data_IF_481872825183
#
_entry.id   IF_481872825183
#
_cell.length_a   1.000
_cell.length_b   1.000
_cell.length_c   1.000
_cell.angle_alpha   90.00
_cell.angle_beta   90.00
_cell.angle_gamma   90.00
#
_symmetry.space_group_name_H-M   'P 1'
#
loop_
_entity.id
_entity.type
_entity.pdbx_description
1 polymer ?
#
# COMPACT_ATOMS: atom_id res chain seq x y z
N UNK A 1 -6.63 -10.51 -18.83
CA UNK A 1 -5.54 -10.67 -19.32
C UNK A 1 -4.83 -9.17 -18.65
N UNK A 2 -4.12 -8.75 -17.07
CA UNK A 2 -4.00 -7.12 -16.91
C UNK A 2 -2.32 -7.25 -17.55
N UNK A 3 -2.07 -6.04 -18.04
CA UNK A 3 -1.12 -5.82 -18.80
C UNK A 3 -0.46 -4.18 -17.77
N UNK A 4 0.83 -4.74 -16.90
CA UNK A 4 1.26 -3.44 -16.23
C UNK A 4 2.49 -2.92 -17.20
N UNK A 5 2.23 -2.19 -18.16
CA UNK A 5 3.23 -1.10 -18.98
C UNK A 5 3.68 -0.29 -17.90
N UNK A 6 5.22 0.11 -17.92
CA UNK A 6 5.76 1.41 -17.50
C UNK A 6 7.27 1.15 -18.78
N UNK A 7 7.37 2.55 -19.61
CA UNK A 7 7.87 2.82 -20.57
C UNK A 7 9.26 3.26 -20.00
N UNK A 8 10.30 3.13 -20.64
CA UNK A 8 11.88 2.73 -20.40
C UNK A 8 12.45 4.50 -19.24
N UNK A 9 11.72 5.58 -19.58
CA UNK A 9 11.85 6.91 -19.36
C UNK A 9 11.01 6.94 -17.97
N UNK A 10 10.55 5.86 -17.53
CA UNK A 10 9.94 6.36 -15.96
C UNK A 10 11.30 6.68 -15.12
N UNK A 11 10.73 7.99 -14.39
CA UNK A 11 11.72 8.11 -13.65
C UNK A 11 12.03 7.25 -12.50
N UNK A 12 12.01 6.14 -12.50
CA UNK A 12 11.56 5.25 -11.07
C UNK A 12 11.41 3.71 -12.11
N UNK A 13 11.74 3.31 -12.22
CA UNK A 13 11.74 1.87 -13.07
C UNK A 13 11.56 0.86 -11.90
N UNK A 14 10.11 0.55 -11.52
CA UNK A 14 10.34 0.01 -10.31
C UNK A 14 9.63 -1.59 -10.72
N UNK A 15 9.32 -1.68 -12.00
CA UNK A 15 8.72 -2.79 -12.56
C UNK A 15 9.33 -4.43 -12.60
N UNK A 16 10.75 -4.22 -12.62
CA UNK A 16 11.83 -5.17 -12.36
C UNK A 16 11.68 -5.53 -10.79
N UNK A 17 11.41 -4.71 -10.39
CA UNK A 17 11.56 -5.19 -8.66
C UNK A 17 10.41 -5.64 -8.65
N UNK A 18 9.18 -4.90 -9.03
CA UNK A 18 8.15 -5.70 -8.67
C UNK A 18 7.71 -7.35 -9.18
N UNK A 19 8.10 -7.34 -10.05
CA UNK A 19 8.46 -8.70 -10.96
C UNK A 19 8.97 -9.59 -10.09
N UNK A 20 10.59 -9.61 -9.67
CA UNK A 20 10.96 -10.14 -8.52
C UNK A 20 10.32 -10.05 -7.38
N UNK A 21 9.95 -9.74 -7.33
CA UNK A 21 9.20 -9.39 -5.43
C UNK A 21 7.76 -10.59 -5.66
N UNK A 22 7.09 -10.27 -6.88
CA UNK A 22 5.69 -11.66 -7.15
C UNK A 22 6.43 -13.24 -7.07
N UNK A 23 7.60 -13.42 -8.07
CA UNK A 23 8.31 -14.38 -8.26
C UNK A 23 8.91 -14.80 -7.00
N UNK A 24 9.34 -14.21 -5.92
CA UNK A 24 9.14 -14.85 -4.74
C UNK A 24 7.97 -15.03 -3.42
N UNK A 25 6.93 -14.35 -3.89
CA UNK A 25 5.82 -14.68 -2.88
C UNK A 25 4.57 -15.42 -3.81
N UNK A 26 5.05 -16.19 -5.40
CA UNK A 26 4.31 -16.79 -6.23
C UNK A 26 3.80 -18.03 -5.12
N UNK A 27 2.50 -18.63 -5.12
CA UNK A 27 2.34 -19.48 -4.64
C UNK A 27 1.19 -19.07 -3.15
N UNK A 28 1.40 -18.02 -3.04
CA UNK A 28 0.54 -17.57 -2.00
C UNK A 28 -0.79 -16.96 -1.97
N UNK A 29 -1.30 -17.43 -1.01
CA UNK A 29 -2.89 -16.98 -1.21
C UNK A 29 -3.31 -15.75 -1.47
N UNK A 30 -4.23 -15.07 -2.33
CA UNK A 30 -4.49 -13.87 -2.75
C UNK A 30 -3.17 -13.30 -3.57
N UNK A 31 -1.74 -13.39 -4.10
CA UNK A 31 -1.34 -13.45 -5.00
C UNK A 31 -1.49 -13.90 -6.23
N UNK A 32 -1.49 -12.72 -7.16
CA UNK A 32 -1.63 -13.32 -8.85
C UNK A 32 -0.59 -13.77 -9.48
N UNK A 33 -1.19 -14.84 -10.38
CA UNK A 33 0.32 -15.40 -11.07
C UNK A 33 1.05 -14.11 -11.99
N UNK A 34 2.36 -14.13 -12.18
CA UNK A 34 2.81 -13.78 -13.26
C UNK A 34 3.05 -14.47 -14.64
N UNK A 35 2.56 -14.07 -15.41
CA UNK A 35 2.70 -14.97 -17.03
C UNK A 35 3.80 -14.45 -18.00
N UNK A 36 4.23 -13.29 -17.81
CA UNK A 36 5.81 -13.14 -18.28
C UNK A 36 5.78 -11.80 -17.73
N UNK A 37 7.71 -11.31 -17.74
CA UNK A 37 7.96 -10.39 -17.65
C UNK A 37 9.22 -9.95 -18.74
N UNK A 38 9.06 -8.54 -19.47
CA UNK A 38 9.94 -8.71 -20.34
C UNK A 38 9.86 -7.64 -21.02
N UNK A 39 10.72 -7.21 -21.95
CA UNK A 39 11.14 -5.86 -22.82
C UNK A 39 10.23 -5.57 -24.15
N UNK A 40 9.35 -4.87 -24.40
CA UNK A 40 8.52 -4.79 -25.52
C UNK A 40 9.39 -3.32 -26.03
N UNK A 41 9.84 -3.54 -27.10
CA UNK A 41 10.29 -1.81 -27.87
C UNK A 41 10.73 -1.16 -26.89
N UNK A 42 10.58 0.28 -26.53
CA UNK A 42 10.66 0.73 -25.29
C UNK A 42 10.10 1.09 -23.90
N UNK A 43 9.52 -0.36 -23.94
CA UNK A 43 8.35 -0.57 -22.57
C UNK A 43 9.66 -2.02 -21.63
N UNK A 44 8.93 -1.84 -20.06
CA UNK A 44 9.30 -2.98 -19.65
C UNK A 44 7.66 -3.33 -19.26
N UNK A 45 6.92 -4.59 -19.56
CA UNK A 45 5.90 -5.33 -19.56
C UNK A 45 6.11 -6.35 -18.13
N UNK A 46 4.94 -5.99 -17.72
CA UNK A 46 3.99 -7.14 -16.80
C UNK A 46 3.46 -7.73 -16.92
N UNK A 47 3.01 -8.78 -17.52
CA UNK A 47 2.02 -9.40 -17.40
C UNK A 47 1.82 -10.77 -16.54
N UNK A 48 -0.01 -10.36 -15.83
CA UNK A 48 -0.54 -10.90 -14.81
C UNK A 48 -1.69 -11.51 -14.87
N UNK A 49 -1.75 -11.72 -14.44
CA UNK A 49 -3.75 -12.56 -13.81
C UNK A 49 -4.98 -11.30 -13.92
N UNK A 50 -5.55 -11.39 -14.82
CA UNK A 50 -6.28 -10.17 -14.40
C UNK A 50 -7.62 -10.53 -13.22
N UNK A 51 -7.62 -9.23 -12.69
CA UNK A 51 -8.27 -9.19 -11.07
C UNK A 51 -9.51 -8.54 -11.89
N UNK A 52 -10.37 -8.48 -10.28
CA UNK A 52 -11.88 -8.33 -10.55
C UNK A 52 -11.87 -6.60 -10.15
N UNK A 53 -12.58 -5.85 -10.10
CA UNK A 53 -12.43 -4.39 -9.19
C UNK A 53 -11.84 -4.06 -7.78
N UNK A 54 -11.35 -3.23 -7.83
CA UNK A 54 -10.57 -2.66 -6.21
C UNK A 54 -11.45 -2.72 -5.52
N UNK A 55 -11.48 -2.56 -3.92
CA UNK A 55 -12.34 -2.52 -3.04
C UNK A 55 -12.50 -1.03 -2.84
N UNK A 56 -11.81 0.29 -3.54
CA UNK A 56 -13.06 1.57 -3.84
C UNK A 56 -13.58 1.55 -4.76
N UNK A 57 -13.68 0.54 -5.91
CA UNK A 57 -14.56 0.26 -6.96
C UNK A 57 -16.18 -0.40 -6.48
N UNK A 58 -15.44 -1.06 -5.45
CA UNK A 58 -16.30 -1.82 -5.20
C UNK A 58 -17.19 -0.73 -3.57
N UNK A 59 -16.87 -0.28 -2.94
CA UNK A 59 -16.70 0.71 -2.07
C UNK A 59 -17.68 1.83 -2.97
N UNK A 60 -17.22 2.34 -3.59
CA UNK A 60 -17.76 3.46 -4.11
C UNK A 60 -19.50 2.45 -4.94
N UNK A 61 -19.47 1.72 -5.36
CA UNK A 61 -20.85 0.73 -6.20
C UNK A 61 -21.59 0.68 -5.08
N UNK A 62 -21.27 0.73 -3.76
CA UNK A 62 -21.83 0.65 -2.38
C UNK A 62 -22.33 1.72 -1.67
N UNK A 63 -22.10 2.89 -2.68
CA UNK A 63 -22.64 4.22 -2.03
C UNK A 63 -21.61 4.96 -0.91
N UNK A 64 -20.54 4.35 -1.11
CA UNK A 64 -19.43 4.44 0.33
C UNK A 64 -19.90 4.03 1.36
N UNK A 65 -20.48 3.23 1.39
CA UNK A 65 -20.98 2.34 2.50
C UNK A 65 -20.76 0.69 2.71
N UNK A 66 -19.90 0.27 3.19
CA UNK A 66 -20.31 -0.91 3.93
C UNK A 66 -20.29 -2.06 5.17
N UNK A 67 -21.19 -2.75 5.26
CA UNK A 67 -21.76 -2.98 6.30
C UNK A 67 -20.47 -4.01 7.21
N UNK A 68 -20.86 -3.40 8.47
CA UNK A 68 -19.88 -3.78 9.44
C UNK A 68 -19.29 -5.39 9.55
N UNK A 69 -20.14 -6.42 9.08
CA UNK A 69 -20.08 -7.59 7.91
C UNK A 69 -18.96 -7.97 6.83
N UNK A 70 -19.38 -7.02 6.00
CA UNK A 70 -18.54 -6.91 4.87
C UNK A 70 -17.17 -6.72 5.38
N UNK A 71 -16.86 -5.65 6.26
CA UNK A 71 -15.63 -4.63 6.58
C UNK A 71 -15.01 -6.36 7.49
N UNK A 72 -15.40 -6.75 8.43
CA UNK A 72 -14.83 -7.67 9.53
C UNK A 72 -14.41 -8.75 8.55
N UNK A 73 -15.29 -9.17 7.51
CA UNK A 73 -14.72 -10.21 6.08
C UNK A 73 -13.41 -9.81 5.58
N UNK A 74 -13.39 -8.65 5.10
CA UNK A 74 -12.73 -7.82 4.37
C UNK A 74 -11.52 -7.98 5.32
N UNK A 75 -11.22 -7.37 6.49
CA UNK A 75 -10.60 -7.74 8.03
C UNK A 75 -9.17 -9.02 7.57
N UNK A 76 -10.38 -10.07 7.97
CA UNK A 76 -10.03 -11.54 7.79
C UNK A 76 -9.03 -11.74 6.86
N UNK A 77 -9.67 -11.93 5.74
CA UNK A 77 -8.96 -12.00 4.91
C UNK A 77 -7.22 -10.90 4.33
N UNK A 78 -7.39 -9.80 4.82
CA UNK A 78 -6.42 -8.85 4.54
C UNK A 78 -5.46 -8.69 5.65
N UNK A 79 -5.17 -9.16 6.45
CA UNK A 79 -4.61 -9.76 7.79
C UNK A 79 -3.86 -10.71 7.48
N UNK A 80 -4.50 -12.05 6.65
CA UNK A 80 -4.26 -13.06 6.09
C UNK A 80 -3.03 -12.66 4.98
N UNK A 81 -3.26 -11.33 4.25
CA UNK A 81 -2.25 -10.93 3.00
C UNK A 81 -1.06 -10.24 3.81
N UNK A 82 -1.32 -9.50 4.78
CA UNK A 82 -0.10 -8.80 5.30
C UNK A 82 1.03 -8.85 5.71
N UNK A 83 0.73 -10.44 5.99
CA UNK A 83 2.32 -11.26 6.45
C UNK A 83 3.15 -11.05 5.63
N UNK A 84 3.39 -10.22 4.22
CA UNK A 84 4.69 -10.30 3.46
C UNK A 84 5.02 -8.54 3.19
N UNK A 85 3.67 -7.62 3.32
CA UNK A 85 3.42 -6.00 2.52
C UNK A 85 2.77 -5.46 2.45
N UNK A 86 2.88 -4.12 2.31
CA UNK A 86 2.16 -3.16 2.60
C UNK A 86 0.86 -2.77 1.94
N UNK A 87 -0.17 -2.58 2.61
CA UNK A 87 -1.86 -2.49 2.27
C UNK A 87 -2.52 -1.99 1.42
N UNK A 88 -1.53 -1.23 0.61
CA UNK A 88 -2.38 -0.01 -0.16
C UNK A 88 -3.11 -0.32 -1.37
N UNK A 89 -3.07 -1.69 -1.75
CA UNK A 89 -3.67 -1.88 -2.90
C UNK A 89 -4.07 -3.42 -2.66
N UNK A 90 -5.46 -3.68 -2.69
CA UNK A 90 -6.54 -5.02 -2.62
C UNK A 90 -7.40 -4.71 -3.98
N UNK A 91 -7.82 -6.03 -4.54
CA UNK A 91 -8.21 -6.34 -5.55
C UNK A 91 -9.02 -7.64 -5.42
N UNK A 92 -10.55 -7.46 -6.02
CA UNK A 92 -11.22 -8.81 -5.79
C UNK A 92 -10.79 -9.79 -6.94
N UNK A 93 -10.89 -10.84 -6.34
CA UNK A 93 -11.06 -12.25 -7.88
C UNK A 93 -12.05 -12.09 -8.95
N UNK A 94 -11.82 -12.80 -10.09
CA UNK A 94 -12.92 -12.84 -11.46
C UNK A 94 -13.70 -14.67 -11.19
N UNK A 95 -14.53 -14.96 -11.82
CA UNK A 95 -15.58 -16.13 -11.76
C UNK A 95 -15.50 -16.86 -10.26
N UNK A 96 -14.75 -18.17 -10.41
CA UNK A 96 -14.40 -19.07 -9.25
C UNK A 96 -13.58 -18.39 -8.11
N UNK A 97 -13.14 -17.04 -8.02
CA UNK A 97 -12.23 -16.64 -7.28
C UNK A 97 -12.68 -15.26 -6.73
N UNK A 98 -13.97 -15.21 -7.16
CA UNK A 98 -14.44 -13.55 -6.37
C UNK A 98 -14.72 -13.16 -5.37
N UNK A 99 -14.85 -14.13 -4.44
CA UNK A 99 -14.88 -14.31 -3.19
C UNK A 99 -13.72 -14.06 -2.35
N UNK A 100 -12.04 -13.97 -3.52
CA UNK A 100 -10.76 -13.94 -2.75
C UNK A 100 -10.10 -12.77 -3.06
N UNK A 101 -9.57 -12.17 -1.60
CA UNK A 101 -9.02 -11.08 -1.72
C UNK A 101 -7.21 -11.02 -2.30
N UNK A 102 -7.15 -10.37 -3.28
CA UNK A 102 -5.69 -10.62 -3.74
C UNK A 102 -5.02 -8.96 -3.44
N UNK A 103 -3.60 -9.07 -2.97
CA UNK A 103 -2.90 -8.20 -2.83
C UNK A 103 -2.11 -7.83 -4.23
N UNK A 104 -1.90 -6.34 -4.51
CA UNK A 104 -1.32 -6.04 -5.55
C UNK A 104 -0.43 -4.57 -5.49
N UNK A 105 0.28 -4.54 -6.13
CA UNK A 105 1.35 -3.38 -6.54
C UNK A 105 2.39 -3.37 -5.40
N UNK A 106 3.62 -4.12 -5.53
CA UNK A 106 4.28 -4.03 -4.75
C UNK A 106 5.72 -2.91 -4.97
N UNK A 107 5.93 -2.46 -5.64
CA UNK A 107 6.48 -1.27 -6.18
C UNK A 107 7.37 -0.29 -5.18
N UNK A 108 6.39 -0.49 -3.93
CA UNK A 108 7.17 -0.02 -2.63
C UNK A 108 7.14 -1.03 -1.81
N UNK A 109 7.24 -2.20 -2.20
CA UNK A 109 7.84 -3.37 -0.96
C UNK A 109 9.69 -2.84 -0.66
N UNK A 110 9.36 -3.38 0.89
CA UNK A 110 10.68 -3.21 1.22
C UNK A 110 11.01 -4.37 2.05
N UNK A 111 12.25 -5.28 2.26
CA UNK A 111 12.42 -6.29 2.84
C UNK A 111 12.82 -5.90 4.07
N UNK A 112 12.06 -6.39 5.25
CA UNK A 112 11.93 -5.70 7.00
C UNK A 112 13.31 -6.48 7.63
N UNK A 113 13.53 -8.21 7.14
CA UNK A 113 14.19 -9.22 7.68
C UNK A 113 15.28 -9.74 6.96
N UNK A 114 16.37 -10.42 7.18
CA UNK A 114 17.21 -11.34 6.27
C UNK A 114 16.72 -12.53 6.26
N UNK A 115 16.49 -12.86 5.27
CA UNK A 115 16.00 -14.24 4.62
C UNK A 115 16.59 -15.53 5.39
N UNK A 116 17.92 -15.68 5.51
CA UNK A 116 18.84 -16.41 6.28
C UNK A 116 18.78 -16.29 7.55
N UNK A 117 19.16 -15.51 8.22
CA UNK A 117 19.64 -15.24 9.95
C UNK A 117 17.86 -14.77 10.24
N UNK A 118 17.40 -14.30 9.49
CA UNK A 118 15.77 -14.06 10.43
C UNK A 118 16.21 -12.15 11.55
N UNK A 119 17.26 -11.59 11.21
CA UNK A 119 17.69 -10.74 11.65
C UNK A 119 17.16 -8.98 11.13
N UNK A 120 16.02 -8.82 11.76
CA UNK A 120 15.24 -7.54 11.40
C UNK A 120 16.31 -6.78 10.78
N UNK A 121 15.54 -5.53 10.19
CA UNK A 121 16.34 -4.21 10.08
C UNK A 121 16.45 -3.45 10.98
N UNK A 122 17.74 -2.81 10.86
CA UNK A 122 17.87 -1.56 12.06
C UNK A 122 17.18 -0.72 12.14
N UNK A 123 16.58 -0.13 13.25
CA UNK A 123 15.81 0.94 13.56
C UNK A 123 17.00 2.28 12.87
N UNK A 124 15.89 3.05 11.97
CA UNK A 124 16.35 4.13 11.54
C UNK A 124 15.79 5.18 11.85
N UNK A 125 15.86 6.69 11.95
CA UNK A 125 15.13 8.32 11.79
C UNK A 125 15.80 8.74 11.02
N UNK A 126 15.42 9.04 10.20
CA UNK A 126 16.24 10.44 9.09
C UNK A 126 16.06 11.53 9.56
N UNK A 127 16.78 11.43 10.75
CA UNK A 127 17.07 13.20 11.44
C UNK A 127 17.30 14.10 10.04
N UNK A 128 18.04 13.57 8.83
CA UNK A 128 19.15 14.53 7.89
C UNK A 128 17.92 15.24 6.93
N UNK A 129 17.63 16.03 7.50
CA UNK A 129 17.34 17.46 6.45
C UNK A 129 16.66 18.23 6.87
N UNK A 130 17.09 19.01 7.90
CA UNK A 130 17.48 20.28 8.47
C UNK A 130 18.49 20.99 8.45
N UNK A 131 19.54 20.69 7.61
CA UNK A 131 20.39 21.09 7.25
C UNK A 131 20.93 21.27 5.67
N UNK A 132 20.57 22.59 5.25
CA UNK A 132 20.39 23.24 4.11
C UNK A 132 19.33 22.56 2.79
N UNK A 133 18.77 23.06 2.98
CA UNK A 133 17.35 23.25 1.85
C UNK A 133 17.06 22.26 0.48
N UNK A 134 17.32 21.24 1.04
CA UNK A 134 17.39 20.26 -0.37
C UNK A 134 16.70 18.78 0.16
N UNK A 135 15.27 18.27 -0.40
CA UNK A 135 14.42 17.54 -0.18
C UNK A 135 14.37 16.60 1.15
N UNK A 136 12.90 17.28 0.98
CA UNK A 136 11.80 16.54 2.10
C UNK A 136 11.94 14.95 1.34
N UNK A 137 12.41 14.02 2.31
CA UNK A 137 12.02 12.79 1.88
C UNK A 137 10.47 12.56 1.83
N UNK A 138 10.13 12.18 0.13
CA UNK A 138 9.12 11.50 0.03
C UNK A 138 8.10 10.92 0.88
N UNK A 139 7.28 10.93 2.20
CA UNK A 139 6.39 10.04 2.10
C UNK A 139 6.10 9.21 1.01
N UNK A 140 6.69 7.81 1.35
CA UNK A 140 6.22 6.54 0.17
C UNK A 140 5.29 5.92 0.66
N UNK A 141 3.91 6.34 -0.18
CA UNK A 141 2.72 5.71 -0.50
C UNK A 141 1.73 6.50 -0.19
N UNK A 142 0.83 6.58 0.73
CA UNK A 142 -0.66 7.12 0.47
C UNK A 142 -0.53 8.18 1.87
N UNK A 143 -0.39 9.17 1.60
CA UNK A 143 -0.79 10.04 3.28
C UNK A 143 -1.79 9.57 4.03
N UNK A 144 -3.14 9.25 3.09
CA UNK A 144 -3.69 9.22 4.25
C UNK A 144 -4.18 7.71 5.22
N UNK A 145 -3.39 6.66 4.41
CA UNK A 145 -3.22 5.53 5.21
C UNK A 145 -2.00 5.00 5.75
N UNK A 146 -0.81 6.08 5.37
CA UNK A 146 0.50 5.64 6.46
C UNK A 146 0.45 6.22 7.85
N UNK A 147 1.15 5.36 8.42
CA UNK A 147 1.62 5.12 9.66
C UNK A 147 2.16 7.04 10.40
N UNK A 148 1.49 6.98 11.81
CA UNK A 148 2.41 8.05 12.55
C UNK A 148 3.84 8.40 12.24
N UNK A 149 4.49 6.49 12.17
CA UNK A 149 6.07 6.42 12.41
C UNK A 149 6.10 7.23 11.18
N UNK A 150 5.75 6.49 9.66
CA UNK A 150 5.99 6.90 8.68
C UNK A 150 5.93 8.78 8.51
N UNK A 151 4.76 9.43 8.96
CA UNK A 151 5.02 10.75 8.80
C UNK A 151 6.02 11.53 9.68
N UNK A 152 6.41 10.62 10.32
CA UNK A 152 7.92 11.23 11.47
C UNK A 152 8.97 11.06 10.45
N UNK A 153 8.88 10.01 9.50
CA UNK A 153 10.53 10.06 8.90
C UNK A 153 11.03 8.73 9.55
N UNK A 154 10.22 8.01 10.41
CA UNK A 154 10.73 6.52 10.81
C UNK A 154 10.95 5.54 10.26
N UNK A 155 11.75 4.52 10.16
CA UNK A 155 11.78 3.37 9.00
C UNK A 155 10.79 2.70 9.69
N UNK A 156 9.96 2.34 8.35
CA UNK A 156 8.75 1.39 8.45
C UNK A 156 9.08 -0.11 8.84
N UNK A 157 7.98 -0.40 8.98
CA UNK A 157 8.26 -2.16 9.45
C UNK A 157 6.90 -3.00 9.58
N UNK A 158 6.46 -4.14 9.83
CA UNK A 158 5.32 -4.49 10.04
C UNK A 158 3.95 -4.34 10.91
N UNK A 159 4.54 -3.34 12.14
CA UNK A 159 3.43 -2.74 12.75
C UNK A 159 2.82 -1.54 11.93
N UNK A 160 3.56 -0.74 10.73
CA UNK A 160 3.28 0.21 10.12
C UNK A 160 1.82 -0.51 9.13
N UNK A 161 2.40 -1.43 8.75
CA UNK A 161 1.34 -2.23 7.78
C UNK A 161 0.19 -2.19 9.06
N UNK A 162 0.08 -2.76 9.40
CA UNK A 162 -1.15 -2.69 10.42
C UNK A 162 -1.43 -1.83 11.11
N UNK A 163 -1.14 -0.74 11.16
CA UNK A 163 -1.77 0.42 11.50
C UNK A 163 -2.58 1.04 9.83
N UNK A 164 -1.69 1.01 8.99
CA UNK A 164 -2.23 1.25 7.93
C UNK A 164 -3.82 1.00 7.68
N UNK A 165 -3.69 -0.96 7.77
CA UNK A 165 -4.18 -1.63 7.74
C UNK A 165 -6.07 -1.15 8.52
N UNK A 166 -5.33 -1.05 9.78
CA UNK A 166 -6.68 0.13 11.24
C UNK A 166 -7.30 1.12 10.24
N UNK A 167 -6.43 2.15 9.41
CA UNK A 167 -7.05 3.34 9.01
C UNK A 167 -7.31 2.65 7.51
N UNK A 168 -7.15 1.74 6.79
CA UNK A 168 -8.14 1.18 5.68
C UNK A 168 -9.65 1.12 5.94
N UNK A 169 -9.79 -0.15 6.99
CA UNK A 169 -11.13 -0.72 7.88
C UNK A 169 -11.80 0.80 8.50
N UNK A 170 -10.97 1.53 9.43
CA UNK A 170 -11.96 2.96 9.69
C UNK A 170 -12.59 3.47 8.66
N UNK A 171 -11.71 3.24 7.45
CA UNK A 171 -12.70 4.45 6.28
C UNK A 171 -13.29 3.53 5.30
N UNK A 172 -13.43 2.17 5.70
CA UNK A 172 -14.57 1.64 4.87
C UNK A 172 -15.52 1.08 5.77
N UNK A 173 -15.35 1.50 7.19
CA UNK A 173 -16.90 1.91 8.77
C UNK A 173 -16.88 3.25 8.48
N UNK A 174 -16.14 4.11 8.14
CA UNK A 174 -17.13 5.25 8.36
C UNK A 174 -17.47 6.21 7.48
N UNK A 175 -17.21 5.81 6.05
CA UNK A 175 -16.96 6.59 5.05
C UNK A 175 -15.74 7.78 4.13
N UNK A 176 -15.25 7.76 5.69
CA UNK A 176 -14.08 8.87 5.55
C UNK A 176 -13.20 9.03 6.75
N UNK A 177 -12.06 9.33 6.52
CA UNK A 177 -11.18 9.75 7.67
C UNK A 177 -10.79 11.05 7.97
N UNK A 178 -11.05 11.72 9.38
CA UNK A 178 -10.95 13.04 9.81
C UNK A 178 -10.42 13.98 9.16
N UNK A 179 -8.74 13.20 8.81
CA UNK A 179 -7.89 13.98 7.98
C UNK A 179 -8.05 14.31 6.29
N UNK A 180 -9.00 13.75 5.78
CA UNK A 180 -9.44 13.56 4.49
C UNK A 180 -10.09 15.07 3.70
N UNK A 181 -9.61 15.52 2.76
CA UNK A 181 -10.02 17.07 2.33
C UNK A 181 -9.13 18.36 2.93
N UNK A 182 -8.13 18.16 3.87
CA UNK A 182 -7.06 18.80 4.52
C UNK A 182 -6.40 19.70 2.83
N UNK A 183 -6.35 20.97 2.56
CA UNK A 183 -6.39 22.04 2.04
C UNK A 183 -4.87 22.11 2.65
N UNK A 184 -3.97 22.61 1.75
CA UNK A 184 -2.35 23.00 1.49
C UNK A 184 -1.80 23.56 0.00
N UNK A 185 -0.89 24.76 0.45
CA UNK A 185 0.00 24.84 -0.92
C UNK A 185 0.84 24.09 -0.88
N UNK A 186 1.50 23.17 -0.57
CA UNK A 186 2.70 22.63 -0.54
C UNK A 186 2.39 21.19 -0.27
N UNK A 187 2.44 19.90 -0.80
CA UNK A 187 2.64 18.52 -0.89
C UNK A 187 3.04 18.46 0.34
N UNK A 188 3.88 18.95 1.33
CA UNK A 188 4.92 18.63 2.70
C UNK A 188 3.87 19.63 3.64
N UNK A 189 3.11 20.50 3.06
CA UNK A 189 2.37 21.07 3.95
C UNK A 189 1.27 20.49 4.44
N UNK A 190 0.90 19.18 3.16
CA UNK A 190 -0.65 18.95 3.06
C UNK A 190 -0.20 17.77 3.96
N UNK A 191 1.30 16.75 4.57
CA UNK A 191 2.01 15.76 4.66
C UNK A 191 1.69 15.95 6.25
N UNK A 192 2.30 17.74 6.51
CA UNK A 192 2.35 18.33 8.11
C UNK A 192 0.82 17.65 8.75
N UNK A 193 -0.03 18.63 7.77
CA UNK A 193 -1.82 19.28 8.49
C UNK A 193 -1.95 17.32 8.80
N UNK A 194 -2.04 16.68 7.62
CA UNK A 194 -2.50 15.08 7.86
C UNK A 194 -1.98 14.28 9.31
N UNK A 195 -0.47 14.32 8.96
CA UNK A 195 0.40 13.78 10.34
C UNK A 195 -0.80 14.82 11.49
N UNK A 196 -0.58 16.07 11.86
CA UNK A 196 -1.19 16.72 13.08
C UNK A 196 -2.27 16.26 12.88
N UNK A 197 -3.42 16.32 12.15
CA UNK A 197 -4.78 15.10 12.51
C UNK A 197 -5.21 14.14 13.14
N UNK A 198 -3.83 13.20 12.64
CA UNK A 198 -3.48 11.89 13.19
C UNK A 198 -3.36 11.87 14.13
N UNK A 199 -2.45 12.54 15.00
CA UNK A 199 -1.95 12.81 16.36
C UNK A 199 -3.13 13.51 16.80
N UNK A 200 -3.64 13.96 16.71
CA UNK A 200 -4.73 14.51 17.81
C UNK A 200 -6.25 14.51 17.69
N UNK A 201 -6.17 13.11 16.80
CA UNK A 201 -7.16 12.40 17.39
C UNK A 201 -7.45 11.39 17.72
N UNK A 202 -8.56 11.07 19.01
CA UNK A 202 -8.28 10.28 20.13
C UNK A 202 -8.36 9.25 19.89
N UNK A 203 -8.45 7.91 19.94
CA UNK A 203 -8.82 6.14 19.61
C UNK A 203 -10.20 6.62 20.48
N UNK A 204 -10.96 7.10 21.05
CA UNK A 204 -12.22 6.90 22.01
C UNK A 204 -12.79 8.06 21.60
N UNK A 205 -13.85 7.65 20.76
CA UNK A 205 -14.92 8.86 20.51
C UNK A 205 -16.62 8.34 21.74
#
# INVERSE_FOLDING_TARGET
>A
MFIGIFGFQARHPQLLYESKVYKILQGGVGIPHIRWYGTEREYNVLVMDLLGPSLEDLFNFCSRRFTMKTVLMLADQMIGRIEYIHPDNFMMGIGRHCNKLFLIDFGLAKKYRDSRTRAHIPYREDKQKNVDGGSFQNLTGTARYASINAHLGIEQSRRDDMESLGYVLMYFNKGTLPWQGLKAATKKQKYEKISEKKMSTPVEV
#
